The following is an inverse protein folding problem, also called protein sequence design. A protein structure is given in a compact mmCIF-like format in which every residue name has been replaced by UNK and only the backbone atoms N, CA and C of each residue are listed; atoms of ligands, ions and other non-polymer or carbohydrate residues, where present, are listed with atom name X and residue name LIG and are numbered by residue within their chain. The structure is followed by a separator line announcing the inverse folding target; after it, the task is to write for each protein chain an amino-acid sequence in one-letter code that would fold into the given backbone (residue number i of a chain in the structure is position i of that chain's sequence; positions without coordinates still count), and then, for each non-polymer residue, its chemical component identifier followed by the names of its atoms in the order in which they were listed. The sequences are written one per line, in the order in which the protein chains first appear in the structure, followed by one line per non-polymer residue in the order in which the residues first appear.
data_IF_999657667630
#
_entry.id   IF_999657667630
#
_cell.length_a   1.000
_cell.length_b   1.000
_cell.length_c   1.000
_cell.angle_alpha   90.00
_cell.angle_beta   90.00
_cell.angle_gamma   90.00
#
_symmetry.space_group_name_H-M   'P 1'
#
loop_
_entity.id
_entity.type
_entity.pdbx_description
1 polymer ?
#
# COMPACT_ATOMS: atom_id res chain seq x y z
N UNK A 1 11.21 -6.84 5.85
CA UNK A 1 10.36 -6.82 4.87
C UNK A 1 11.31 -6.06 4.07
N UNK A 2 11.47 -6.61 2.02
CA UNK A 2 11.89 -5.45 1.46
C UNK A 2 11.06 -4.82 0.78
N UNK A 3 11.10 -3.21 0.47
CA UNK A 3 10.19 -2.40 0.04
C UNK A 3 10.21 -2.70 -1.76
N UNK A 4 11.22 -2.86 -2.20
CA UNK A 4 11.70 -3.42 -3.47
C UNK A 4 11.07 -4.68 -3.88
N UNK A 5 10.65 -5.56 -3.20
CA UNK A 5 10.01 -6.48 -3.30
C UNK A 5 8.22 -6.02 -3.08
N UNK A 6 7.62 -5.45 -2.17
CA UNK A 6 6.85 -5.14 -2.28
C UNK A 6 6.27 -4.34 -3.81
N UNK A 7 7.21 -2.87 -3.74
CA UNK A 7 6.61 -2.10 -5.58
C UNK A 7 6.78 -2.71 -6.33
N UNK A 8 7.44 -3.68 -6.57
CA UNK A 8 7.43 -4.43 -7.56
C UNK A 8 6.32 -5.32 -7.61
N UNK A 9 5.42 -5.53 -6.25
CA UNK A 9 4.38 -6.48 -6.27
C UNK A 9 2.73 -5.15 -7.03
N UNK A 10 3.06 -4.22 -6.31
CA UNK A 10 2.56 -3.11 -6.64
C UNK A 10 1.82 -3.04 -8.02
N UNK A 11 3.35 -2.70 -8.49
CA UNK A 11 3.85 -2.60 -9.91
C UNK A 11 3.46 -3.46 -10.46
N UNK A 12 3.46 -4.95 -10.46
CA UNK A 12 3.09 -6.15 -11.31
C UNK A 12 1.24 -5.85 -11.33
N UNK A 13 0.85 -5.48 -10.11
CA UNK A 13 -0.99 -5.58 -9.98
C UNK A 13 -1.09 -4.30 -10.88
N UNK A 14 -0.69 -3.00 -10.93
CA UNK A 14 -1.10 -1.91 -11.71
C UNK A 14 -1.14 -2.06 -12.68
N UNK A 15 0.22 -2.93 -13.61
CA UNK A 15 0.07 -3.43 -14.65
C UNK A 15 -1.01 -4.24 -15.15
N UNK A 16 -1.56 -5.51 -14.45
CA UNK A 16 -2.56 -5.76 -14.94
C UNK A 16 -3.94 -5.09 -15.50
N UNK A 17 -4.25 -3.97 -14.75
CA UNK A 17 -5.36 -2.97 -14.84
C UNK A 17 -5.15 -2.24 -15.68
N UNK A 18 -4.03 -1.74 -16.61
CA UNK A 18 -3.81 -1.37 -17.31
C UNK A 18 -4.92 -1.72 -18.81
N UNK A 19 -5.29 -1.84 -19.50
CA UNK A 19 -6.12 -1.71 -20.77
C UNK A 19 -5.09 -2.06 -21.82
N UNK A 20 -4.79 -3.01 -22.43
CA UNK A 20 -4.00 -3.66 -23.75
C UNK A 20 -4.65 -3.14 -24.45
N UNK A 21 -4.51 -2.01 -25.27
CA UNK A 21 -4.92 -1.57 -26.45
C UNK A 21 -4.48 -2.59 -27.42
N UNK A 22 -4.97 -3.39 -27.94
CA UNK A 22 -4.89 -4.24 -29.28
C UNK A 22 -3.54 -3.50 -30.00
N UNK A 23 -2.57 -3.70 -29.51
CA UNK A 23 -1.00 -3.30 -30.40
C UNK A 23 -0.89 -3.69 -31.37
N UNK A 24 -1.33 -4.08 -32.60
CA UNK A 24 -0.93 -4.24 -33.89
C UNK A 24 0.02 -3.41 -34.06
N UNK A 25 1.61 -3.33 -33.59
CA UNK A 25 2.67 -2.86 -33.74
C UNK A 25 3.50 -3.70 -33.11
N UNK A 26 5.17 -3.95 -33.88
CA UNK A 26 6.36 -4.10 -33.37
C UNK A 26 7.21 -2.86 -32.80
N UNK A 27 6.16 -3.00 -31.80
CA UNK A 27 7.22 -1.89 -30.46
C UNK A 27 8.06 -2.89 -29.61
N UNK A 28 9.35 -1.91 -29.39
CA UNK A 28 10.06 -2.28 -28.94
C UNK A 28 9.55 -2.56 -27.46
N UNK A 29 10.11 -3.41 -26.48
CA UNK A 29 9.91 -3.63 -24.95
C UNK A 29 10.09 -2.16 -24.59
N UNK A 30 9.38 -0.95 -24.17
CA UNK A 30 9.45 -0.44 -22.87
C UNK A 30 8.88 -0.57 -21.84
N UNK A 31 9.98 -0.82 -21.08
CA UNK A 31 9.84 -1.27 -19.83
C UNK A 31 8.75 0.02 -19.14
N UNK A 32 7.44 -0.94 -19.04
CA UNK A 32 6.24 0.01 -18.88
C UNK A 32 6.58 0.46 -17.19
N UNK A 33 6.55 1.63 -17.38
CA UNK A 33 7.03 1.84 -15.74
C UNK A 33 5.49 1.92 -15.40
N UNK A 34 5.00 1.57 -14.35
CA UNK A 34 3.73 1.55 -13.80
C UNK A 34 3.39 2.43 -13.50
N UNK A 35 2.02 3.09 -14.42
CA UNK A 35 1.13 4.42 -14.19
C UNK A 35 0.92 4.98 -12.27
N UNK A 36 1.61 5.49 -11.90
CA UNK A 36 0.79 5.90 -10.75
C UNK A 36 -0.78 5.58 -9.93
N UNK A 37 -1.39 6.16 -11.59
CA UNK A 37 -2.92 6.23 -10.68
C UNK A 37 -3.69 4.76 -11.14
N UNK A 38 -2.61 4.33 -11.67
CA UNK A 38 -3.18 2.44 -11.98
C UNK A 38 -2.74 1.97 -10.50
N UNK A 39 -1.78 2.12 -10.29
CA UNK A 39 -1.58 1.79 -8.93
C UNK A 39 -1.96 1.97 -7.71
N UNK A 40 -2.88 3.17 -8.22
CA UNK A 40 -3.77 4.33 -7.00
C UNK A 40 -4.90 3.54 -6.84
N UNK A 41 -5.80 3.04 -8.18
CA UNK A 41 -6.54 2.65 -8.36
C UNK A 41 -6.70 0.86 -8.12
N UNK A 42 -6.18 -0.20 -7.85
CA UNK A 42 -5.66 -1.21 -7.47
C UNK A 42 -5.71 -0.93 -5.58
N UNK A 43 -5.52 -0.04 -5.19
CA UNK A 43 -5.05 0.04 -3.49
C UNK A 43 -6.94 0.90 -3.58
N UNK A 44 -7.37 2.09 -4.45
CA UNK A 44 -8.91 1.65 -3.75
C UNK A 44 -10.08 0.82 -3.64
N UNK A 45 -9.67 -0.26 -4.32
CA UNK A 45 -10.42 -1.91 -4.20
C UNK A 45 -10.12 -2.42 -3.02
N UNK A 46 -9.10 -2.08 -2.43
CA UNK A 46 -8.46 -2.32 -1.28
C UNK A 46 -9.06 -1.88 0.46
N UNK A 47 -9.94 -0.94 0.05
CA UNK A 47 -10.67 -0.20 1.26
C UNK A 47 -11.52 -0.84 1.91
N UNK A 48 -11.69 -1.30 3.12
CA UNK A 48 -12.83 -1.62 3.86
C UNK A 48 -13.83 -0.30 4.01
N UNK A 49 -13.62 0.79 4.19
CA UNK A 49 -14.01 1.95 4.40
C UNK A 49 -13.84 2.87 4.13
N UNK A 50 -15.23 3.68 4.50
CA UNK A 50 -14.37 5.48 3.96
C UNK A 50 -12.60 6.17 4.81
N UNK A 51 -12.37 5.72 6.09
CA UNK A 51 -12.24 5.83 7.49
C UNK A 51 -10.90 4.67 6.79
N UNK A 52 -10.57 3.90 6.29
CA UNK A 52 -9.58 2.88 6.28
C UNK A 52 -8.32 3.85 5.29
N UNK A 53 -7.48 3.88 5.88
CA UNK A 53 -6.22 4.42 5.49
C UNK A 53 -5.31 3.64 5.29
N UNK A 54 -5.20 2.16 5.40
CA UNK A 54 -4.06 1.59 5.38
C UNK A 54 -3.52 1.23 3.85
N UNK A 55 -5.30 1.06 3.01
CA UNK A 55 -4.81 0.95 1.48
C UNK A 55 -3.40 2.54 1.07
N UNK A 56 -3.61 3.49 1.59
CA UNK A 56 -2.83 4.66 1.23
C UNK A 56 -1.82 4.94 1.59
N UNK A 57 -1.79 3.73 3.54
CA UNK A 57 -0.15 3.43 3.42
C UNK A 57 0.57 2.91 2.39
N UNK A 58 -0.03 1.55 1.66
CA UNK A 58 0.63 0.98 1.22
C UNK A 58 0.56 1.46 0.06
N UNK A 59 -0.11 2.29 -0.82
CA UNK A 59 0.27 3.46 -1.99
C UNK A 59 1.46 4.31 -1.62
N UNK A 60 1.40 5.02 -0.46
CA UNK A 60 2.77 5.37 -0.46
C UNK A 60 4.36 4.81 -0.22
N UNK A 61 4.07 3.77 0.58
CA UNK A 61 5.14 2.62 0.23
C UNK A 61 5.51 2.36 -1.05
N UNK A 62 4.53 2.08 -1.54
CA UNK A 62 5.01 1.63 -3.06
C UNK A 62 5.28 2.78 -4.30
N UNK A 63 4.93 4.05 -4.15
CA UNK A 63 5.30 5.09 -4.91
C UNK A 63 6.20 5.93 -4.44
N UNK A 64 6.13 5.69 -2.88
CA UNK A 64 7.60 6.73 -2.48
C UNK A 64 6.63 8.52 -2.16
N UNK A 65 5.73 8.06 -2.65
CA UNK A 65 4.25 9.82 -2.17
C UNK A 65 4.42 9.60 -0.54
N UNK A 66 4.50 11.09 -0.25
CA UNK A 66 4.09 11.20 1.24
C UNK A 66 3.05 11.59 1.43
N UNK A 67 2.34 11.51 0.97
CA UNK A 67 1.17 12.25 1.11
C UNK A 67 0.40 11.48 2.04
N UNK A 68 -0.96 12.15 2.64
CA UNK A 68 -1.49 11.65 4.07
C UNK A 68 -0.35 11.37 5.25
N UNK A 69 0.90 11.90 5.03
CA UNK A 69 2.18 11.51 6.51
C UNK A 69 1.48 11.58 7.66
N UNK A 70 0.49 13.02 7.54
CA UNK A 70 0.06 13.28 9.23
C UNK A 70 -0.66 12.26 9.60
N UNK A 71 -1.37 11.54 8.78
CA UNK A 71 -2.50 10.68 9.48
C UNK A 71 -2.10 9.03 9.41
N UNK A 72 -1.25 9.11 8.72
CA UNK A 72 -0.31 7.92 9.14
C UNK A 72 0.23 8.03 10.22
N UNK A 73 1.01 8.64 10.44
CA UNK A 73 2.21 9.00 11.66
C UNK A 73 0.88 8.76 12.95
N UNK A 74 -0.13 9.17 12.76
CA UNK A 74 -1.15 9.26 14.09
C UNK A 74 -1.82 8.20 14.11
N UNK A 75 -1.93 7.01 13.07
CA UNK A 75 -2.46 5.76 13.16
C UNK A 75 -1.34 4.85 13.59
N UNK A 76 -0.19 4.77 13.12
CA UNK A 76 0.98 4.40 13.39
C UNK A 76 1.19 4.56 14.93
N UNK A 77 1.54 5.85 15.36
CA UNK A 77 1.37 5.84 17.02
C UNK A 77 0.49 5.44 18.04
N UNK A 78 -0.58 5.63 17.64
CA UNK A 78 -1.84 4.64 18.46
C UNK A 78 -1.60 3.51 18.38
N UNK A 79 -1.09 2.84 17.41
CA UNK A 79 -0.83 1.24 17.14
C UNK A 79 0.42 1.07 17.91
N UNK A 80 1.40 1.55 18.20
CA UNK A 80 2.55 1.55 18.76
C UNK A 80 2.17 1.85 20.24
N UNK A 81 1.66 3.06 20.85
CA UNK A 81 1.30 3.07 22.21
C UNK A 81 0.19 1.54 22.77
N UNK A 82 -0.73 1.38 21.88
CA UNK A 82 -1.40 0.15 22.17
C UNK A 82 -0.37 -0.94 21.99
N UNK A 83 0.45 -1.68 21.69
CA UNK A 83 1.36 -2.75 21.53
C UNK A 83 2.29 -2.26 22.80
N UNK A 84 2.92 -1.34 22.94
CA UNK A 84 3.75 -1.06 24.07
C UNK A 84 2.71 -1.29 25.86
N UNK A 85 1.21 -0.90 25.52
CA UNK A 85 0.31 -1.16 26.53
C UNK A 85 0.43 0.15 27.55
N UNK A 86 0.94 1.17 27.03
CA UNK A 86 0.89 2.47 27.40
C UNK A 86 -0.36 3.12 27.08
N UNK A 87 -1.14 2.57 28.07
CA UNK A 87 -2.56 3.47 28.11
C UNK A 87 -2.45 4.91 28.66
N UNK A 88 -2.24 5.63 28.25
CA UNK A 88 -2.56 7.32 28.87
C UNK A 88 -1.36 7.86 29.60
N UNK A 89 -0.33 6.95 30.03
CA UNK A 89 1.13 7.81 30.55
C UNK A 89 2.21 7.68 29.93
N UNK A 90 2.47 7.52 28.49
CA UNK A 90 3.26 7.46 27.98
C UNK A 90 3.63 8.90 27.28
N UNK A 91 5.17 9.16 27.06
CA UNK A 91 5.73 10.13 26.25
C UNK A 91 4.91 10.62 24.90
N UNK A 92 3.49 11.00 24.10
CA UNK A 92 2.99 10.63 23.15
C UNK A 92 4.00 11.48 22.22
N UNK A 93 4.15 12.25 22.40
CA UNK A 93 4.98 13.13 21.91
C UNK A 93 6.50 12.57 21.37
N UNK A 94 7.07 11.75 21.84
CA UNK A 94 8.04 10.86 21.69
C UNK A 94 7.74 9.71 20.96
N UNK A 95 6.96 9.14 21.30
CA UNK A 95 5.78 8.40 20.51
C UNK A 95 5.37 8.49 18.51
N UNK A 96 4.89 9.61 19.04
CA UNK A 96 4.80 10.11 17.42
C UNK A 96 5.60 10.68 16.78
N UNK A 97 7.20 11.12 16.96
CA UNK A 97 8.17 11.26 16.32
C UNK A 97 8.60 9.60 16.17
N UNK A 98 8.91 8.84 16.58
CA UNK A 98 9.25 7.57 16.53
C UNK A 98 8.28 6.96 15.14
N UNK A 99 6.45 7.38 15.33
CA UNK A 99 5.79 6.48 14.37
C UNK A 99 6.41 7.23 13.43
N UNK A 100 6.37 8.97 12.91
CA UNK A 100 7.18 9.45 12.02
C UNK A 100 8.37 8.52 11.37
N UNK A 101 9.40 8.87 12.52
CA UNK A 101 10.78 7.61 11.79
C UNK A 101 10.64 6.48 11.07
N UNK A 102 9.37 5.60 11.68
CA UNK A 102 9.03 4.39 11.01
C UNK A 102 8.43 5.07 9.50
N UNK A 103 7.48 5.88 9.35
CA UNK A 103 7.57 5.91 7.64
C UNK A 103 8.22 6.29 7.19
N UNK A 104 9.11 7.20 7.24
CA UNK A 104 10.58 7.61 6.91
C UNK A 104 11.29 6.39 6.23
N UNK A 105 11.31 5.61 7.29
CA UNK A 105 12.14 4.13 6.91
C UNK A 105 11.38 3.72 5.64
N UNK A 106 10.08 3.48 6.18
CA UNK A 106 9.21 2.85 4.81
C UNK A 106 9.58 3.58 3.29
N UNK A 107 9.45 4.58 3.75
CA UNK A 107 9.79 5.78 2.31
C UNK A 107 11.02 5.38 1.26
N UNK A 108 12.53 5.09 2.35
CA UNK A 108 13.77 4.92 2.31
C UNK A 108 14.29 6.40 2.38
N UNK A 109 14.16 6.98 3.25
CA UNK A 109 15.03 8.11 3.98
C UNK A 109 15.16 7.96 5.31
N UNK A 110 16.26 8.63 5.74
CA UNK A 110 16.94 8.37 7.01
C UNK A 110 16.21 8.22 7.51
N UNK A 111 16.13 7.91 9.20
CA UNK A 111 15.41 7.97 10.42
C UNK A 111 16.20 9.01 11.29
N UNK A 112 14.82 10.00 11.69
CA UNK A 112 15.18 10.73 12.94
C UNK A 112 15.52 10.03 14.00
N UNK A 113 16.75 10.66 14.38
CA UNK A 113 17.78 10.39 16.12
C UNK A 113 16.29 10.03 16.84
N UNK A 114 16.57 9.44 18.07
CA UNK A 114 16.00 9.10 18.87
C UNK A 114 15.70 10.04 19.81
N UNK A 115 14.09 10.44 20.42
CA UNK A 115 13.69 11.50 20.74
C UNK A 115 13.68 11.66 22.13
N UNK A 116 14.06 12.49 22.93
CA UNK A 116 14.05 13.06 23.95
C UNK A 116 12.63 12.60 24.67
N UNK A 117 12.72 12.09 26.28
CA UNK A 117 11.72 11.86 27.11
C UNK A 117 11.28 10.15 26.78
N UNK A 118 11.83 9.52 25.85
CA UNK A 118 11.80 8.15 26.62
C UNK A 118 13.47 7.47 26.25
N UNK A 119 13.39 5.99 26.92
CA UNK A 119 15.02 5.55 27.21
C UNK A 119 15.17 4.68 26.09
N UNK A 120 16.27 4.09 25.71
CA UNK A 120 16.77 3.41 24.71
C UNK A 120 15.76 2.25 24.51
N UNK A 121 15.66 1.34 25.94
CA UNK A 121 14.83 0.48 25.61
C UNK A 121 13.70 0.63 24.77
N UNK A 122 12.63 1.26 25.12
CA UNK A 122 11.41 1.94 25.08
C UNK A 122 11.65 2.68 23.34
N UNK A 123 12.26 3.17 22.50
CA UNK A 123 12.80 3.41 21.46
C UNK A 123 13.01 2.11 20.81
N UNK A 124 13.59 1.32 20.93
CA UNK A 124 13.60 0.07 20.39
C UNK A 124 12.61 -0.79 19.80
N UNK A 125 11.86 -0.71 21.43
CA UNK A 125 10.80 -1.82 21.15
C UNK A 125 9.46 -0.26 20.51
N UNK A 126 9.51 0.43 20.40
CA UNK A 126 8.31 1.04 19.58
C UNK A 126 8.89 1.01 18.20
N UNK A 127 9.78 1.28 18.07
CA UNK A 127 10.29 1.27 16.43
C UNK A 127 10.62 0.19 16.32
N UNK A 128 10.31 -1.22 16.49
CA UNK A 128 10.22 -2.51 16.12
C UNK A 128 8.58 -2.74 16.01
N UNK A 129 7.97 -2.21 16.73
CA UNK A 129 6.12 -2.21 16.50
C UNK A 129 5.76 -1.78 15.52
N UNK A 130 6.66 -0.03 15.70
CA UNK A 130 6.10 0.90 14.16
C UNK A 130 6.47 -0.24 12.83
N UNK A 131 7.40 -0.49 12.89
CA UNK A 131 8.00 -0.92 11.53
C UNK A 131 7.06 -2.36 10.81
N UNK A 132 7.09 -3.23 12.14
CA UNK A 132 5.77 -4.03 11.79
C UNK A 132 4.47 -4.12 11.51
N UNK A 133 3.81 -3.32 12.31
CA UNK A 133 2.75 -3.05 12.31
C UNK A 133 2.19 -2.12 10.84
N UNK A 134 3.06 -1.26 10.59
CA UNK A 134 3.40 -0.69 8.94
C UNK A 134 3.35 -1.90 8.31
N UNK A 135 4.34 -2.65 8.00
CA UNK A 135 4.22 -3.45 6.85
C UNK A 135 3.89 -4.45 6.97
N UNK A 136 2.28 -4.83 7.69
CA UNK A 136 1.73 -6.12 7.73
C UNK A 136 0.80 -5.68 7.45
N UNK A 137 0.47 -3.78 7.50
CA UNK A 137 -1.17 -3.48 7.23
C UNK A 137 -0.63 -3.38 5.73
N UNK A 138 0.55 -2.90 5.06
CA UNK A 138 0.86 -2.47 4.11
C UNK A 138 0.68 -4.34 3.00
N UNK A 139 1.38 -5.05 3.45
CA UNK A 139 1.28 -6.17 3.03
C UNK A 139 -0.54 -6.63 2.81
N UNK A 140 -0.95 -6.18 4.00
CA UNK A 140 -2.40 -7.00 3.86
C UNK A 140 -3.16 -6.25 3.06
N UNK A 141 -3.16 -4.61 2.55
CA UNK A 141 -4.01 -3.54 1.86
C UNK A 141 -3.36 -4.55 0.85
N UNK A 142 -2.09 -4.42 -0.03
CA UNK A 142 -1.73 -5.00 -0.87
C UNK A 142 -2.85 -6.74 -1.74
N UNK A 143 -2.71 -7.42 -0.51
CA UNK A 143 -3.13 -8.72 -0.90
C UNK A 143 -4.74 -8.89 -1.14
N UNK A 144 -5.05 -7.74 -0.29
CA UNK A 144 -6.51 -7.38 -0.61
C UNK A 144 -6.78 -6.60 -1.92
N UNK A 145 -6.16 -5.44 -2.15
CA UNK A 145 -5.89 -4.97 -3.69
C UNK A 145 -5.85 -5.73 -4.74
N UNK A 146 -5.00 -7.21 -4.78
CA UNK A 146 -4.58 -8.21 -5.57
C UNK A 146 -6.16 -9.39 -5.84
N UNK A 147 -6.43 -9.49 -4.36
CA UNK A 147 -8.07 -10.02 -4.64
C UNK A 147 -8.80 -9.65 -5.11
N UNK A 148 -9.32 -8.31 -4.38
CA UNK A 148 -10.50 -8.00 -5.17
C UNK A 148 -10.30 -7.72 -7.20
N UNK A 149 -8.84 -7.35 -7.36
CA UNK A 149 -8.74 -7.11 -8.66
C UNK A 149 -9.00 -8.76 -9.60
N UNK A 150 -8.59 -9.78 -9.04
CA UNK A 150 -9.05 -11.02 -9.29
C UNK A 150 -10.15 -11.29 -9.85
N UNK A 151 -11.16 -10.93 -8.49
CA UNK A 151 -12.79 -10.95 -8.76
C UNK A 151 -13.44 -9.88 -9.24
N UNK A 152 -13.13 -9.11 -9.91
CA UNK A 152 -13.42 -8.50 -10.28
C UNK A 152 -13.29 -8.76 -12.22
N UNK A 153 -12.07 -9.37 -12.40
CA UNK A 153 -11.73 -10.08 -13.81
C UNK A 153 -12.23 -11.04 -14.26
N UNK A 154 -13.10 -11.61 -13.25
CA UNK A 154 -13.97 -13.24 -13.26
C UNK A 154 -15.12 -12.72 -13.88
N UNK A 155 -16.08 -11.32 -13.29
CA UNK A 155 -16.74 -10.70 -13.44
C UNK A 155 -17.40 -10.48 -15.00
N UNK A 156 -15.91 -9.89 -15.15
CA UNK A 156 -16.15 -9.32 -16.65
C UNK A 156 -15.81 -10.22 -17.72
N UNK A 157 -15.51 -11.95 -17.78
CA UNK A 157 -14.93 -12.66 -18.30
C UNK A 157 -16.87 -13.25 -18.72
N UNK A 158 -18.02 -13.16 -17.65
CA UNK A 158 -18.96 -13.79 -18.37
C UNK A 158 -20.16 -13.04 -18.18
N UNK A 159 -19.46 -11.72 -18.55
CA UNK A 159 -20.29 -10.81 -19.32
C UNK A 159 -20.53 -10.25 -20.51
N UNK A 160 -19.10 -11.19 -21.09
CA UNK A 160 -19.40 -10.58 -22.58
C UNK A 160 -20.69 -11.40 -23.02
N UNK A 161 -21.20 -11.02 -23.81
CA UNK A 161 -22.14 -11.39 -24.83
C UNK A 161 -21.89 -12.13 -25.95
N UNK A 162 -21.96 -13.73 -26.26
CA UNK A 162 -21.75 -14.63 -26.80
C UNK A 162 -22.07 -13.82 -28.93
N UNK A 163 -21.00 -13.97 -29.43
CA UNK A 163 -21.22 -13.46 -30.63
C UNK A 163 -22.21 -14.08 -31.49
N UNK A 164 -23.32 -13.34 -31.59
CA UNK A 164 -24.71 -13.92 -32.34
C UNK A 164 -23.78 -14.41 -33.83
N UNK A 165 -23.73 -15.58 -33.60
CA UNK A 165 -23.38 -16.19 -35.39
C UNK A 165 -24.53 -15.81 -36.10
N UNK A 166 -24.83 -14.62 -37.08
CA UNK A 166 -25.70 -14.54 -38.02
C UNK A 166 -26.01 -15.73 -38.91
N UNK A 167 -26.85 -16.25 -38.64
CA UNK A 167 -27.44 -17.39 -39.99
C UNK A 167 -27.27 -16.77 -41.42
N UNK A 168 -26.00 -17.56 -42.19
CA UNK A 168 -26.26 -16.95 -43.84
C UNK A 168 -27.38 -17.39 -44.30
N UNK A 169 -27.90 -16.47 -45.23
CA UNK A 169 -29.09 -16.43 -46.44
C UNK A 169 -28.67 -17.40 -47.47
N UNK A 170 -29.71 -18.13 -46.78
CA UNK A 170 -29.74 -19.57 -48.16
C UNK A 170 -29.52 -18.97 -49.82
#
# INVERSE_FOLDING_TARGET
YDRASFAERAAKLAGMTTFREPVGGRGTKHDHVPDEHAIATCFAFARQGPNDIWPDIALAVATGCIAHADRIVRELAVAILSGMGLRGEGHPAAILRVAAGCYLRAMGQSATAKPDGITDRQYQLAALLGDSVLWQQANEALFRAERAYRSEGSHRVESSPEPRLNPRPA
#
